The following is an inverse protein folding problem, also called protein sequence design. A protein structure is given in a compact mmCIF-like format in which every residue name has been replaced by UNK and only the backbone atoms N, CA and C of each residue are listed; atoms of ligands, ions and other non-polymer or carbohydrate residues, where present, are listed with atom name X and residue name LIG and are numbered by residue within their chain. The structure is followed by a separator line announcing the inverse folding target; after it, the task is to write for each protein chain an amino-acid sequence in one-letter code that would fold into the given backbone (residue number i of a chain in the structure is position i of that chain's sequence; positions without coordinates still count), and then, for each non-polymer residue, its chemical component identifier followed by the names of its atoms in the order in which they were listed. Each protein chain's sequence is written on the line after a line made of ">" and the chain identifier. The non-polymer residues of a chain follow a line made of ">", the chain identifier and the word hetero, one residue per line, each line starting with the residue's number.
data_IF_914596479218
#
_entry.id   IF_914596479218
#
_cell.length_a   1.000
_cell.length_b   1.000
_cell.length_c   1.000
_cell.angle_alpha   90.00
_cell.angle_beta   90.00
_cell.angle_gamma   90.00
#
_symmetry.space_group_name_H-M   'P 1'
#
loop_
_entity.id
_entity.type
_entity.pdbx_description
1 polymer ?
#
# COMPACT_ATOMS: atom_id res chain seq x y z
N UNK A 1 31.50 -18.53 -55.49
CA UNK A 1 32.52 -19.50 -56.16
C UNK A 1 33.31 -20.61 -55.11
N UNK A 2 32.67 -21.47 -54.46
CA UNK A 2 32.20 -22.45 -55.13
C UNK A 2 33.11 -23.53 -54.85
N UNK A 3 32.88 -24.85 -53.73
CA UNK A 3 33.10 -26.01 -53.98
C UNK A 3 32.62 -26.49 -52.35
N UNK A 4 31.74 -27.47 -52.24
CA UNK A 4 30.61 -28.53 -53.10
C UNK A 4 31.43 -29.74 -53.32
N UNK A 5 31.17 -30.74 -52.30
CA UNK A 5 30.88 -32.32 -52.00
C UNK A 5 32.23 -32.75 -52.78
N UNK A 6 32.07 -34.14 -52.23
CA UNK A 6 31.90 -35.54 -52.87
C UNK A 6 32.75 -36.54 -52.22
N UNK A 7 32.48 -37.74 -50.89
CA UNK A 7 31.82 -38.76 -51.72
C UNK A 7 32.75 -40.28 -51.71
N UNK A 8 32.17 -40.99 -50.85
CA UNK A 8 32.76 -42.46 -50.18
C UNK A 8 33.06 -43.14 -51.81
N UNK A 9 34.13 -43.74 -51.79
CA UNK A 9 34.47 -45.20 -52.34
C UNK A 9 35.60 -45.72 -51.19
N UNK A 10 35.03 -46.77 -50.24
CA UNK A 10 35.77 -47.74 -49.96
C UNK A 10 34.87 -49.15 -50.23
N UNK A 11 33.82 -49.92 -51.32
CA UNK A 11 34.11 -51.07 -50.67
C UNK A 11 35.21 -52.23 -51.45
N UNK A 12 35.44 -53.39 -51.62
CA UNK A 12 34.83 -53.93 -50.72
C UNK A 12 34.77 -55.36 -49.44
N UNK A 13 34.76 -56.47 -48.83
CA UNK A 13 35.17 -57.60 -49.45
C UNK A 13 33.82 -58.48 -48.53
N UNK A 14 33.86 -59.73 -49.25
CA UNK A 14 32.47 -60.05 -48.84
C UNK A 14 33.64 -61.32 -47.89
N UNK A 15 32.43 -61.93 -47.40
CA UNK A 15 32.50 -63.25 -46.23
C UNK A 15 31.17 -63.56 -45.85
N UNK A 16 30.70 -64.24 -47.11
CA UNK A 16 29.58 -65.43 -46.32
C UNK A 16 29.94 -66.07 -45.44
N UNK A 17 28.80 -66.21 -44.52
CA UNK A 17 28.14 -67.27 -43.50
C UNK A 17 29.15 -67.67 -42.40
N UNK A 18 29.13 -67.96 -41.19
CA UNK A 18 28.06 -68.97 -40.50
C UNK A 18 28.00 -68.47 -38.85
N UNK A 19 26.84 -68.68 -38.80
CA UNK A 19 26.75 -68.72 -36.89
C UNK A 19 25.92 -67.86 -36.31
N UNK A 20 24.37 -67.33 -36.72
CA UNK A 20 23.37 -67.58 -35.70
C UNK A 20 24.23 -67.68 -34.08
N UNK A 21 24.55 -67.01 -32.92
CA UNK A 21 24.64 -67.41 -31.96
C UNK A 21 25.37 -65.56 -31.66
N UNK A 22 24.64 -64.39 -31.46
CA UNK A 22 25.01 -63.18 -30.73
C UNK A 22 23.80 -62.49 -30.60
N UNK A 23 22.50 -62.81 -30.78
CA UNK A 23 21.09 -61.65 -30.22
C UNK A 23 20.89 -62.00 -29.56
N UNK A 24 21.44 -62.74 -28.18
CA UNK A 24 20.69 -62.96 -26.49
C UNK A 24 21.21 -61.75 -26.21
N UNK A 25 22.49 -61.70 -26.23
CA UNK A 25 23.45 -60.40 -25.27
C UNK A 25 22.90 -59.15 -25.69
N UNK A 26 23.02 -58.90 -26.87
CA UNK A 26 22.74 -57.69 -27.69
C UNK A 26 21.62 -57.22 -27.11
N UNK A 27 20.71 -57.77 -26.93
CA UNK A 27 19.44 -57.67 -27.12
C UNK A 27 18.77 -57.14 -25.64
N UNK A 28 19.89 -57.72 -24.54
CA UNK A 28 19.77 -57.33 -22.96
C UNK A 28 20.45 -56.08 -22.79
N UNK A 29 21.57 -56.11 -23.15
CA UNK A 29 22.85 -54.14 -23.27
C UNK A 29 21.41 -53.41 -23.49
N UNK A 30 21.17 -53.43 -24.73
CA UNK A 30 20.39 -52.42 -25.56
C UNK A 30 18.62 -51.82 -25.44
N UNK A 31 18.45 -52.91 -24.16
CA UNK A 31 17.25 -52.98 -23.49
C UNK A 31 17.65 -52.11 -22.68
N UNK A 32 18.77 -52.26 -21.64
CA UNK A 32 18.90 -52.13 -19.83
C UNK A 32 19.69 -50.78 -20.99
N UNK A 33 20.30 -49.79 -21.79
CA UNK A 33 20.71 -49.00 -22.36
C UNK A 33 19.43 -48.50 -22.52
N UNK A 34 18.43 -48.40 -23.15
CA UNK A 34 17.27 -47.60 -23.18
C UNK A 34 16.55 -47.68 -22.07
N UNK A 35 16.75 -48.24 -21.42
CA UNK A 35 15.75 -48.53 -20.23
C UNK A 35 16.44 -46.98 -19.27
N UNK A 36 17.82 -47.34 -19.36
CA UNK A 36 18.67 -46.23 -18.37
C UNK A 36 18.31 -45.39 -19.14
N UNK A 37 18.49 -44.62 -20.51
CA UNK A 37 18.46 -43.50 -21.00
C UNK A 37 16.94 -42.94 -20.56
N UNK A 38 15.91 -43.88 -21.00
CA UNK A 38 14.90 -43.54 -20.43
C UNK A 38 14.26 -42.96 -19.59
N UNK A 39 15.27 -43.42 -18.41
CA UNK A 39 15.09 -43.22 -16.90
C UNK A 39 15.49 -41.89 -16.75
N UNK A 40 16.77 -41.58 -17.47
CA UNK A 40 18.27 -40.33 -17.38
C UNK A 40 17.40 -39.48 -18.22
N UNK A 41 16.63 -39.42 -19.10
CA UNK A 41 15.29 -38.49 -19.46
C UNK A 41 14.32 -38.02 -18.93
N UNK A 42 13.86 -39.10 -18.26
CA UNK A 42 12.85 -38.92 -17.34
C UNK A 42 12.98 -38.32 -16.29
N UNK A 43 14.43 -38.42 -15.93
CA UNK A 43 14.78 -37.66 -14.24
C UNK A 43 15.28 -36.20 -15.24
N UNK A 44 15.82 -35.88 -16.40
CA UNK A 44 16.02 -34.62 -16.96
C UNK A 44 15.20 -33.85 -16.76
N UNK A 45 13.59 -34.82 -17.71
CA UNK A 45 12.50 -33.94 -17.78
C UNK A 45 11.61 -33.51 -16.42
N UNK A 46 12.00 -34.58 -15.11
CA UNK A 46 11.00 -34.29 -13.76
C UNK A 46 11.88 -32.92 -13.45
N UNK A 47 12.98 -32.69 -13.52
CA UNK A 47 14.75 -31.71 -13.05
C UNK A 47 13.78 -30.41 -13.79
N UNK A 48 13.73 -30.69 -15.07
CA UNK A 48 12.79 -29.25 -15.92
C UNK A 48 11.80 -28.89 -15.19
N UNK A 49 10.95 -29.53 -14.90
CA UNK A 49 9.31 -29.91 -14.92
C UNK A 49 9.20 -29.16 -13.31
N UNK A 50 10.26 -29.66 -12.38
CA UNK A 50 9.95 -28.82 -11.28
C UNK A 50 10.59 -27.75 -10.92
N UNK A 51 12.21 -27.40 -11.84
CA UNK A 51 12.76 -25.82 -12.25
C UNK A 51 11.39 -25.44 -12.62
N UNK A 52 10.40 -25.16 -13.60
CA UNK A 52 8.98 -24.73 -14.53
C UNK A 52 8.15 -24.33 -13.24
N UNK A 53 8.21 -25.29 -12.35
CA UNK A 53 6.51 -25.38 -10.96
C UNK A 53 7.33 -24.10 -10.34
N UNK A 54 8.67 -24.53 -9.75
CA UNK A 54 9.12 -23.55 -8.82
C UNK A 54 8.78 -22.03 -9.17
N UNK A 55 9.56 -21.75 -10.27
CA UNK A 55 9.11 -20.43 -11.30
C UNK A 55 7.83 -19.99 -11.45
N UNK A 56 7.43 -20.80 -11.30
CA UNK A 56 5.60 -20.38 -11.87
C UNK A 56 5.15 -20.35 -10.35
N UNK A 57 5.33 -20.88 -9.04
CA UNK A 57 4.75 -20.65 -8.15
C UNK A 57 5.79 -19.15 -7.52
N UNK A 58 6.97 -19.04 -7.63
CA UNK A 58 7.37 -17.71 -7.60
C UNK A 58 6.86 -16.61 -7.99
N UNK A 59 6.54 -16.49 -9.58
CA UNK A 59 5.74 -15.79 -10.34
C UNK A 59 4.49 -15.39 -9.88
N UNK A 60 3.14 -16.18 -9.47
CA UNK A 60 2.67 -16.03 -8.80
C UNK A 60 2.43 -15.75 -7.87
N UNK A 61 3.19 -15.92 -6.92
CA UNK A 61 3.55 -15.30 -5.55
C UNK A 61 3.97 -13.91 -5.40
N UNK A 62 4.40 -13.67 -6.44
CA UNK A 62 4.98 -11.87 -6.82
C UNK A 62 3.90 -11.43 -7.41
N UNK A 63 3.21 -12.08 -8.38
CA UNK A 63 1.82 -11.54 -8.70
C UNK A 63 0.44 -10.96 -7.63
N UNK A 64 0.81 -12.10 -6.74
CA UNK A 64 -0.34 -12.13 -5.49
C UNK A 64 0.51 -11.04 -4.81
N UNK A 65 1.07 -10.62 -4.54
CA UNK A 65 1.96 -9.57 -4.12
C UNK A 65 2.01 -8.36 -4.52
N UNK A 66 1.88 -7.86 -6.02
CA UNK A 66 1.54 -6.81 -6.33
C UNK A 66 0.11 -6.49 -6.58
N UNK A 67 -0.82 -7.55 -6.91
CA UNK A 67 -2.33 -7.40 -6.80
C UNK A 67 -3.12 -7.27 -5.82
N UNK A 68 -2.91 -8.10 -4.34
CA UNK A 68 -3.43 -8.63 -4.01
C UNK A 68 -3.08 -8.23 -2.35
N UNK A 69 -1.56 -7.44 -2.28
CA UNK A 69 -1.34 -6.05 -1.43
C UNK A 69 -2.40 -5.09 -2.73
N UNK A 70 -3.20 -4.41 -2.25
CA UNK A 70 -3.99 -3.46 -2.96
C UNK A 70 -3.46 -2.55 -2.71
N UNK A 71 -2.65 -1.84 -3.68
CA UNK A 71 -2.39 0.12 -3.55
C UNK A 71 -3.11 0.59 -2.52
N UNK A 72 -3.00 0.68 -1.31
CA UNK A 72 -3.76 1.52 -0.16
C UNK A 72 -4.85 2.69 -1.34
N UNK A 73 -5.94 2.42 -1.58
CA UNK A 73 -6.90 3.48 -2.29
C UNK A 73 -6.35 4.56 -1.75
N UNK A 74 -5.31 5.30 -2.86
CA UNK A 74 -5.05 6.93 -2.67
C UNK A 74 -6.34 7.64 -2.77
N UNK A 75 -6.86 8.36 -1.55
CA UNK A 75 -7.79 9.11 -1.50
C UNK A 75 -7.91 10.08 -2.62
N UNK A 76 -9.26 10.30 -3.43
CA UNK A 76 -8.86 10.94 -4.36
C UNK A 76 -8.65 12.46 -4.12
N UNK A 77 -7.34 13.06 -4.09
CA UNK A 77 -7.08 14.42 -2.98
C UNK A 77 -6.96 14.89 -4.64
N UNK A 78 -7.89 16.45 -4.09
CA UNK A 78 -7.59 17.50 -5.03
C UNK A 78 -6.25 18.05 -5.00
N UNK A 79 -6.48 18.48 -6.26
CA UNK A 79 -4.66 18.67 -6.38
C UNK A 79 -4.47 20.46 -5.68
N UNK A 80 -5.44 21.19 -5.26
CA UNK A 80 -5.79 22.19 -5.02
C UNK A 80 -6.99 22.83 -4.02
N UNK A 81 -7.30 22.37 -3.13
CA UNK A 81 -8.92 22.88 -2.72
C UNK A 81 -8.88 24.53 -1.76
N UNK A 82 -10.12 24.91 -1.29
CA UNK A 82 -10.26 26.63 -1.10
C UNK A 82 -11.24 26.08 -0.20
N UNK A 83 -11.10 26.84 0.70
CA UNK A 83 -12.68 26.68 1.76
C UNK A 83 -12.88 28.68 2.29
N UNK A 84 -13.80 28.86 2.14
CA UNK A 84 -13.96 29.99 3.19
C UNK A 84 -15.04 29.97 4.49
N UNK A 85 -14.38 31.19 5.35
CA UNK A 85 -14.94 31.29 6.62
C UNK A 85 -15.24 32.96 6.56
N UNK A 86 -16.95 33.04 6.57
CA UNK A 86 -17.52 34.40 6.65
C UNK A 86 -17.36 34.40 7.84
N UNK A 87 -16.93 36.26 8.13
CA UNK A 87 -16.65 37.27 8.91
C UNK A 87 -16.06 36.12 10.42
N UNK A 88 -15.26 36.11 9.78
CA UNK A 88 -13.78 35.04 10.69
C UNK A 88 -12.68 35.73 10.76
N UNK A 89 -11.53 35.48 12.00
CA UNK A 89 -10.45 35.91 12.09
C UNK A 89 -9.64 34.73 12.53
N UNK A 90 -8.31 34.74 11.59
CA UNK A 90 -7.89 33.20 11.66
C UNK A 90 -6.63 33.79 12.88
N UNK A 91 -6.52 32.58 13.75
CA UNK A 91 -5.56 32.96 14.43
C UNK A 91 -3.87 31.86 13.92
N UNK A 92 -3.05 32.38 14.22
CA UNK A 92 -1.72 31.37 14.07
C UNK A 92 -1.24 30.71 14.33
N UNK A 93 -2.30 29.48 14.95
CA UNK A 93 -2.14 28.15 14.94
C UNK A 93 -2.94 27.06 13.91
N UNK A 94 -1.69 26.35 13.88
CA UNK A 94 -1.92 25.41 12.53
C UNK A 94 -1.42 24.00 12.89
N UNK A 95 -1.94 23.35 12.71
CA UNK A 95 -1.38 21.41 13.09
C UNK A 95 -1.69 20.83 12.05
N UNK A 96 -0.62 19.56 11.53
CA UNK A 96 -0.72 18.78 10.35
C UNK A 96 -0.90 17.40 10.99
N UNK A 97 -1.93 16.63 10.72
CA UNK A 97 -2.25 15.07 11.35
C UNK A 97 -3.17 14.31 11.03
N UNK A 98 -3.10 12.59 10.62
CA UNK A 98 -3.86 12.45 10.16
C UNK A 98 -5.34 11.95 11.09
N UNK A 99 -6.24 12.74 10.65
CA UNK A 99 -7.24 13.01 11.66
C UNK A 99 -8.17 11.92 11.83
N UNK A 100 -8.74 11.27 9.85
CA UNK A 100 -9.55 10.44 9.77
C UNK A 100 -8.72 9.44 9.17
N UNK A 101 -7.64 8.92 9.43
CA UNK A 101 -6.82 7.46 9.36
C UNK A 101 -7.09 7.44 8.30
N UNK A 102 -7.01 8.17 7.14
CA UNK A 102 -6.99 7.94 5.73
C UNK A 102 -5.53 7.72 5.01
N UNK A 103 -4.41 7.84 5.72
CA UNK A 103 -3.03 8.31 5.57
C UNK A 103 -2.45 9.50 4.37
N UNK A 104 -4.07 10.45 4.61
CA UNK A 104 -3.24 11.92 4.51
C UNK A 104 -3.17 12.58 5.90
N UNK A 105 -2.43 13.81 5.41
CA UNK A 105 -2.25 14.63 6.38
C UNK A 105 -3.44 15.87 6.33
N UNK A 106 -4.15 16.03 7.67
CA UNK A 106 -5.48 16.71 7.41
C UNK A 106 -4.84 18.43 7.95
N UNK A 107 -5.47 19.70 8.05
CA UNK A 107 -4.92 20.80 8.92
C UNK A 107 -6.40 20.81 10.02
N UNK A 108 -5.33 21.25 10.86
CA UNK A 108 -6.29 21.63 12.25
C UNK A 108 -6.04 23.12 12.48
N UNK A 109 -6.49 24.01 12.45
CA UNK A 109 -5.99 25.59 12.70
C UNK A 109 -7.34 25.64 13.71
N UNK A 110 -7.16 27.23 14.28
CA UNK A 110 -8.16 27.77 14.80
C UNK A 110 -8.39 29.25 14.96
N UNK A 111 -9.26 29.85 14.57
CA UNK A 111 -10.32 30.99 14.26
C UNK A 111 -10.96 31.37 14.78
N UNK A 112 -11.51 33.03 15.20
CA UNK A 112 -12.31 33.50 15.98
C UNK A 112 -13.79 33.72 15.03
N UNK A 113 -14.83 33.59 15.30
CA UNK A 113 -16.38 33.66 14.38
C UNK A 113 -17.33 33.91 15.17
N UNK A 114 -18.72 34.72 14.75
CA UNK A 114 -19.96 34.57 15.46
C UNK A 114 -20.26 33.02 15.41
N UNK A 115 -20.69 32.74 14.50
CA UNK A 115 -21.18 31.02 14.30
C UNK A 115 -20.10 30.72 13.63
N UNK A 116 -20.21 29.08 14.27
CA UNK A 116 -19.08 27.78 13.36
C UNK A 116 -19.47 28.41 12.13
N UNK A 117 -18.42 27.57 10.87
CA UNK A 117 -19.01 26.89 9.70
C UNK A 117 -20.70 25.90 10.02
N UNK A 118 -21.42 26.82 8.70
CA UNK A 118 -22.62 26.04 8.19
C UNK A 118 -23.26 24.55 8.67
N UNK A 119 -22.02 23.60 8.57
CA UNK A 119 -22.04 22.52 8.64
C UNK A 119 -22.04 21.74 10.13
N UNK A 120 -21.49 22.02 10.85
CA UNK A 120 -21.63 21.35 11.93
C UNK A 120 -22.62 21.92 13.20
N UNK A 121 -23.67 23.52 13.14
CA UNK A 121 -24.49 24.09 13.45
C UNK A 121 -24.48 24.33 15.06
N UNK A 122 -23.02 24.44 15.47
CA UNK A 122 -22.28 24.25 17.14
C UNK A 122 -22.55 26.21 17.11
N UNK A 123 -23.30 26.76 17.98
CA UNK A 123 -22.63 28.20 18.59
C UNK A 123 -21.50 27.68 19.51
N UNK A 124 -21.59 29.10 20.00
CA UNK A 124 -20.42 29.28 21.14
C UNK A 124 -21.47 29.45 22.35
N UNK A 125 -23.05 30.10 21.74
CA UNK A 125 -24.17 30.11 23.40
C UNK A 125 -23.96 28.21 23.62
N UNK A 126 -24.25 27.56 22.72
CA UNK A 126 -24.77 26.40 23.02
C UNK A 126 -23.39 25.95 24.27
N UNK A 127 -22.55 26.21 24.34
CA UNK A 127 -21.15 25.88 25.33
C UNK A 127 -20.80 26.95 26.11
N UNK A 128 -22.08 28.02 26.43
CA UNK A 128 -21.96 28.78 27.50
C UNK A 128 -20.67 30.08 27.02
N UNK A 129 -20.30 29.92 26.12
CA UNK A 129 -19.56 31.32 25.77
C UNK A 129 -19.91 32.34 25.14
N UNK A 130 -19.25 32.90 24.73
CA UNK A 130 -19.87 34.66 24.19
C UNK A 130 -20.39 34.53 22.72
N UNK A 131 -21.26 35.34 22.56
CA UNK A 131 -21.70 35.07 20.85
C UNK A 131 -20.42 35.40 20.17
N UNK A 132 -19.33 35.64 20.27
CA UNK A 132 -18.04 36.11 19.21
C UNK A 132 -16.77 34.92 20.24
N UNK A 133 -16.51 33.65 19.60
CA UNK A 133 -15.44 32.78 20.47
C UNK A 133 -14.84 32.20 19.28
N UNK A 134 -13.82 31.70 19.98
CA UNK A 134 -12.44 31.21 19.13
C UNK A 134 -13.23 29.73 18.71
N UNK A 135 -13.04 29.20 17.89
CA UNK A 135 -13.22 28.00 17.24
C UNK A 135 -12.02 27.25 16.73
N UNK A 136 -12.08 26.02 16.93
CA UNK A 136 -10.69 25.34 16.43
C UNK A 136 -11.92 23.94 15.49
N UNK A 137 -11.09 23.72 14.21
CA UNK A 137 -11.45 22.72 13.30
C UNK A 137 -10.75 21.91 12.67
N UNK A 138 -10.91 20.92 12.07
CA UNK A 138 -9.99 19.89 11.46
C UNK A 138 -10.78 20.24 10.35
N UNK A 139 -9.78 20.13 8.79
CA UNK A 139 -10.34 20.02 7.92
C UNK A 139 -9.22 19.03 7.17
N UNK A 140 -10.22 18.30 5.79
CA UNK A 140 -9.47 17.49 5.41
C UNK A 140 -8.70 17.65 4.38
N UNK A 141 -6.98 17.41 4.45
CA UNK A 141 -6.00 17.49 2.95
C UNK A 141 -6.38 17.33 1.57
N UNK A 142 -7.38 16.30 1.32
CA UNK A 142 -7.20 15.60 0.44
C UNK A 142 -8.52 16.85 -0.26
N UNK A 143 -9.63 17.37 0.38
CA UNK A 143 -10.06 18.02 -0.39
C UNK A 143 -10.81 19.70 0.58
N UNK A 144 -10.62 19.57 1.71
CA UNK A 144 -10.39 20.79 2.34
C UNK A 144 -12.23 20.78 3.04
N UNK A 145 -12.90 19.61 3.02
CA UNK A 145 -13.70 19.28 3.50
C UNK A 145 -13.57 19.34 5.31
N UNK A 146 -14.83 19.98 5.90
CA UNK A 146 -14.36 19.79 7.36
C UNK A 146 -14.35 18.64 7.76
N UNK A 147 -13.56 17.49 8.64
CA UNK A 147 -13.87 17.11 9.51
C UNK A 147 -14.92 17.14 10.82
N UNK A 148 -14.45 17.77 11.63
CA UNK A 148 -14.86 18.25 12.78
C UNK A 148 -14.64 20.33 13.06
N UNK A 149 -15.45 20.53 13.90
CA UNK A 149 -15.53 22.06 14.30
C UNK A 149 -16.36 21.99 15.79
N UNK A 150 -15.46 22.65 16.39
CA UNK A 150 -16.09 23.30 17.81
C UNK A 150 -15.84 24.46 18.14
N UNK A 151 -16.72 24.95 19.01
CA UNK A 151 -16.16 25.98 19.99
C UNK A 151 -14.96 25.48 20.77
N UNK A 152 -14.29 26.52 21.56
CA UNK A 152 -12.92 25.86 22.51
C UNK A 152 -12.85 27.00 23.42
N UNK A 153 -12.87 28.38 23.41
CA UNK A 153 -12.28 29.31 24.23
C UNK A 153 -13.09 30.52 23.61
N UNK A 154 -13.19 31.42 24.52
CA UNK A 154 -13.72 32.98 24.07
C UNK A 154 -12.54 33.62 23.07
N UNK A 155 -10.98 33.15 23.85
CA UNK A 155 -10.20 33.69 23.09
C UNK A 155 -8.86 32.85 23.63
N UNK A 156 -8.52 32.18 22.18
CA UNK A 156 -7.72 31.09 21.96
C UNK A 156 -5.88 31.77 22.43
N UNK A 157 -4.92 31.46 23.65
CA UNK A 157 -3.98 32.23 24.00
C UNK A 157 -2.46 31.17 22.80
N UNK A 158 -2.75 29.78 23.42
CA UNK A 158 -2.39 28.60 22.94
C UNK A 158 -2.84 27.51 22.37
N UNK A 159 -2.33 26.19 22.01
CA UNK A 159 -3.27 26.14 20.70
C UNK A 159 -1.90 24.24 20.32
N UNK A 160 -1.56 23.21 21.21
CA UNK A 160 -0.74 21.90 20.64
C UNK A 160 -1.32 21.17 20.38
N UNK A 161 -0.56 20.19 19.19
CA UNK A 161 -1.89 19.37 18.59
C UNK A 161 -0.80 18.20 18.53
N UNK A 162 -1.32 17.32 18.23
CA UNK A 162 -0.32 15.80 18.35
C UNK A 162 -0.01 14.81 19.75
N UNK A 163 -0.94 15.61 20.33
CA UNK A 163 -0.40 15.31 22.32
C UNK A 163 -0.88 13.90 22.24
N UNK A 164 0.28 12.53 22.15
CA UNK A 164 0.05 11.29 22.24
C UNK A 164 -0.65 11.17 23.53
N UNK A 165 -1.55 10.07 23.57
CA UNK A 165 -2.33 9.61 25.49
C UNK A 165 -3.00 10.83 25.55
N UNK A 166 -3.30 11.99 25.18
CA UNK A 166 -4.31 12.58 26.14
C UNK A 166 -5.43 12.28 26.63
N UNK A 167 -5.54 11.98 27.85
CA UNK A 167 -7.10 11.88 28.38
C UNK A 167 -6.83 10.42 28.61
N UNK A 168 -5.93 9.56 27.89
CA UNK A 168 -5.95 8.27 27.90
C UNK A 168 -6.50 7.44 26.65
N UNK A 169 -6.66 8.34 25.89
CA UNK A 169 -7.51 7.66 24.39
C UNK A 169 -6.59 7.35 23.53
N UNK A 170 -6.42 6.54 22.94
CA UNK A 170 -5.71 5.70 21.63
C UNK A 170 -5.12 6.67 20.95
N UNK A 171 -6.01 7.87 20.33
CA UNK A 171 -6.04 8.65 19.54
C UNK A 171 -5.15 9.67 20.27
N UNK A 172 -4.38 10.67 19.43
CA UNK A 172 -3.79 12.14 19.67
C UNK A 172 -4.65 13.13 20.14
N UNK A 173 -4.29 14.20 21.02
CA UNK A 173 -5.08 15.10 20.94
C UNK A 173 -4.62 16.35 20.92
N UNK A 174 -5.21 17.27 21.35
CA UNK A 174 -4.72 18.89 20.77
C UNK A 174 -5.36 19.62 22.44
N UNK A 175 -4.86 20.70 22.90
CA UNK A 175 -4.61 21.17 24.24
C UNK A 175 -4.42 22.39 23.76
N UNK A 176 -5.99 22.88 24.10
CA UNK A 176 -6.32 23.97 23.72
C UNK A 176 -6.25 25.19 25.50
N UNK A 177 -5.24 26.54 25.46
CA UNK A 177 -5.39 27.86 26.57
C UNK A 177 -6.13 28.83 26.12
N UNK A 178 -7.13 28.85 26.57
CA UNK A 178 -8.04 29.83 26.92
C UNK A 178 -7.84 31.37 27.48
N UNK A 179 -8.13 32.41 27.23
CA UNK A 179 -8.65 33.45 27.94
C UNK A 179 -10.50 33.08 28.61
N UNK A 180 -10.92 33.64 29.86
CA UNK A 180 -9.54 34.22 30.82
C UNK A 180 -9.02 32.95 31.82
N UNK A 181 -9.30 32.18 31.89
CA UNK A 181 -8.38 30.67 32.43
C UNK A 181 -9.11 29.74 31.94
N UNK A 182 -9.13 28.88 30.70
CA UNK A 182 -9.44 27.47 30.41
C UNK A 182 -7.99 26.81 29.73
N UNK A 183 -8.52 25.61 30.28
CA UNK A 183 -7.78 24.36 29.65
C UNK A 183 -8.45 23.50 28.68
N UNK A 184 -8.72 23.38 27.83
CA UNK A 184 -9.42 22.11 27.30
C UNK A 184 -8.80 21.23 26.36
N UNK A 185 -8.66 19.94 26.85
CA UNK A 185 -8.38 18.54 25.40
C UNK A 185 -9.27 18.19 24.85
N UNK A 186 -9.20 18.92 23.04
CA UNK A 186 -9.72 17.88 22.52
C UNK A 186 -9.22 17.08 21.82
N UNK A 187 -10.15 16.22 21.50
CA UNK A 187 -9.91 14.69 20.99
C UNK A 187 -9.62 15.25 19.55
N UNK A 188 -8.38 14.30 18.99
CA UNK A 188 -7.80 15.02 17.67
C UNK A 188 -9.10 14.60 16.14
N UNK A 189 -9.96 13.65 16.47
CA UNK A 189 -10.36 12.55 15.99
C UNK A 189 -12.32 12.96 15.86
N UNK A 190 -12.84 13.27 16.97
CA UNK A 190 -14.16 13.68 17.28
C UNK A 190 -14.13 15.36 17.52
N UNK A 191 -12.84 16.17 18.19
CA UNK A 191 -13.28 17.40 18.37
C UNK A 191 -14.15 17.56 19.55
#
# INVERSE_FOLDING_TARGET
>A
MDNKDSEAEIHPLKTEDVKAQENHENSVERRIVSKQSSRLSRLSRWRTAAFFISLFLCLIIVFAFSFIIPCPERPVSERTWFRYYDNAVAYQFLAIEDVNEDKVQDVIFAFKASNGSSSFNRSCLDEGLPSLCAFVAAVSGTNGRVLWERPAAEEIEWMECGIKQLGGAEAPGCLVVGKPVSLTAVDLRTG
#
